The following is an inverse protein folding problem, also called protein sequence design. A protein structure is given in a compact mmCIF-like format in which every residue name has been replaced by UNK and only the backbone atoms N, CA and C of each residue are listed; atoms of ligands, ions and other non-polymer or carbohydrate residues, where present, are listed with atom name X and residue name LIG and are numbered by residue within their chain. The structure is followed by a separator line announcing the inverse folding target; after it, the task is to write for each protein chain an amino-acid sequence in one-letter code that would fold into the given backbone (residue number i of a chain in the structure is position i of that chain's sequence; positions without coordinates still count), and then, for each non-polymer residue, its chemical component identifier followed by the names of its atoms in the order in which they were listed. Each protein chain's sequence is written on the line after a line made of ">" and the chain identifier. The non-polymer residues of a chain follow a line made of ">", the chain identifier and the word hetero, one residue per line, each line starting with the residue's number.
data_IF_443618106420
#
_entry.id   IF_443618106420
#
_cell.length_a   1.000
_cell.length_b   1.000
_cell.length_c   1.000
_cell.angle_alpha   90.00
_cell.angle_beta   90.00
_cell.angle_gamma   90.00
#
_symmetry.space_group_name_H-M   'P 1'
#
loop_
_entity.id
_entity.type
_entity.pdbx_description
1 polymer ?
#
# COMPACT_ATOMS: atom_id res chain seq x y z
N UNK A 1 -1.60 -20.07 -7.23
CA UNK A 1 -0.61 -20.77 -5.37
C UNK A 1 -1.13 -19.96 -4.10
N UNK A 2 -1.13 -21.07 -3.23
CA UNK A 2 -1.44 -20.54 -1.76
C UNK A 2 -0.37 -18.93 -1.56
N UNK A 3 -1.37 -18.31 -0.99
CA UNK A 3 -0.69 -16.73 -0.74
C UNK A 3 -0.48 -17.69 1.19
N UNK A 4 1.08 -16.89 1.23
CA UNK A 4 1.39 -17.33 2.77
C UNK A 4 1.01 -16.08 3.69
N UNK A 5 1.57 -17.02 4.94
CA UNK A 5 1.37 -15.52 6.37
C UNK A 5 2.66 -14.85 5.88
N UNK A 6 2.43 -13.38 5.98
CA UNK A 6 3.26 -12.23 5.89
C UNK A 6 3.91 -12.38 7.08
N UNK A 7 5.40 -12.11 6.82
CA UNK A 7 6.36 -11.73 8.71
C UNK A 7 5.72 -10.18 8.41
N UNK A 8 5.35 -9.28 7.35
CA UNK A 8 5.08 -8.17 7.39
C UNK A 8 4.22 -7.24 6.24
N UNK A 9 3.38 -6.40 6.66
CA UNK A 9 2.46 -5.85 5.62
C UNK A 9 3.03 -4.31 5.00
N UNK A 10 3.14 -3.93 3.82
CA UNK A 10 3.91 -2.73 3.69
C UNK A 10 2.92 -1.96 3.42
N UNK A 11 2.68 -0.58 3.76
CA UNK A 11 1.37 0.33 4.04
C UNK A 11 2.48 1.32 3.19
N UNK A 12 1.42 2.08 2.83
CA UNK A 12 2.03 3.61 2.20
C UNK A 12 1.80 4.92 3.56
N UNK A 13 2.95 5.26 3.08
CA UNK A 13 3.71 6.31 4.09
C UNK A 13 3.65 7.67 3.37
N UNK A 14 3.67 9.33 3.88
CA UNK A 14 3.84 10.24 2.90
C UNK A 14 4.89 10.83 3.87
N UNK A 15 5.67 11.49 3.38
CA UNK A 15 6.74 12.32 4.19
C UNK A 15 6.38 13.83 4.64
N UNK A 16 6.91 14.04 5.59
CA UNK A 16 6.28 15.61 6.69
C UNK A 16 6.19 16.76 5.39
N UNK A 17 5.80 17.57 5.02
CA UNK A 17 5.71 18.69 4.27
C UNK A 17 4.62 18.84 3.25
N UNK A 18 4.39 20.10 2.66
CA UNK A 18 3.31 20.38 1.74
C UNK A 18 3.74 19.67 0.33
N UNK A 19 4.48 18.56 -0.25
CA UNK A 19 4.71 18.08 -1.21
C UNK A 19 6.02 18.17 -1.90
N UNK A 20 6.99 19.35 -1.06
CA UNK A 20 8.27 19.64 -1.42
C UNK A 20 8.86 18.00 -0.01
N UNK A 21 9.20 17.14 -0.70
CA UNK A 21 10.14 15.90 -0.25
C UNK A 21 11.05 16.14 -0.23
N UNK A 22 11.92 15.37 0.47
CA UNK A 22 13.40 16.01 0.44
C UNK A 22 13.99 16.06 -0.56
N UNK A 23 15.18 16.75 -0.83
CA UNK A 23 15.57 16.77 -2.36
C UNK A 23 15.71 15.31 -3.25
N UNK A 24 15.54 15.69 -4.58
CA UNK A 24 15.62 14.15 -5.29
C UNK A 24 16.59 13.22 -5.12
N UNK A 25 16.32 12.27 -4.01
CA UNK A 25 17.25 10.82 -3.79
C UNK A 25 16.76 10.66 -2.17
N UNK A 26 16.35 9.29 -2.09
CA UNK A 26 16.57 9.08 -1.38
C UNK A 26 17.58 9.00 -0.36
N UNK A 27 17.61 9.26 0.85
CA UNK A 27 19.14 9.43 1.55
C UNK A 27 19.38 7.93 1.59
N UNK A 28 20.55 7.52 1.44
CA UNK A 28 21.85 6.38 1.71
C UNK A 28 20.55 5.26 2.31
N UNK A 29 20.01 6.03 3.85
CA UNK A 29 19.61 5.45 4.93
C UNK A 29 17.94 4.77 4.70
N UNK A 30 17.47 5.41 3.73
CA UNK A 30 15.95 4.99 3.30
C UNK A 30 16.04 4.23 2.10
N UNK A 31 17.48 3.48 1.41
CA UNK A 31 17.52 2.40 0.39
C UNK A 31 17.27 1.30 1.49
N UNK A 32 17.98 1.04 2.79
CA UNK A 32 18.43 0.64 3.64
C UNK A 32 16.98 -0.13 4.15
N UNK A 33 16.40 0.70 4.25
CA UNK A 33 14.80 0.29 5.32
C UNK A 33 14.09 -0.38 4.64
N UNK A 34 13.95 -0.75 3.48
CA UNK A 34 13.47 -1.48 2.62
C UNK A 34 12.93 -2.95 2.58
N UNK A 35 13.75 -3.75 3.95
CA UNK A 35 13.77 -4.67 3.79
C UNK A 35 14.27 -5.18 5.70
N UNK A 36 13.72 -4.14 6.64
CA UNK A 36 14.48 -4.46 8.23
C UNK A 36 13.53 -3.94 9.17
N UNK A 37 13.74 -4.52 10.31
CA UNK A 37 12.46 -4.19 11.39
C UNK A 37 12.23 -2.83 12.06
N UNK A 38 12.53 -1.83 11.75
CA UNK A 38 12.75 -0.42 12.43
C UNK A 38 12.37 0.53 11.56
N UNK A 39 10.75 0.57 11.28
CA UNK A 39 10.54 1.66 10.80
C UNK A 39 9.70 2.64 11.78
N UNK A 40 10.62 3.55 12.53
CA UNK A 40 10.24 4.36 13.65
C UNK A 40 9.48 5.30 12.45
N UNK A 41 8.54 5.89 13.69
CA UNK A 41 7.47 6.57 13.46
C UNK A 41 6.78 6.51 11.87
N UNK A 42 5.66 5.76 11.88
CA UNK A 42 4.81 5.94 10.90
C UNK A 42 4.06 6.96 10.72
N UNK A 43 4.27 8.18 9.79
CA UNK A 43 3.68 9.35 9.58
C UNK A 43 2.44 8.74 8.56
N UNK A 44 1.19 8.04 9.09
CA UNK A 44 -0.31 8.02 8.57
C UNK A 44 -0.94 9.86 8.77
N UNK A 45 -0.21 10.58 7.53
CA UNK A 45 -1.47 11.66 7.83
C UNK A 45 -2.88 12.00 7.64
N UNK A 46 -3.82 11.64 8.49
CA UNK A 46 -4.85 11.82 8.91
C UNK A 46 -6.06 12.30 7.64
N UNK A 47 -5.28 13.06 6.74
CA UNK A 47 -6.08 14.10 5.49
C UNK A 47 -5.94 12.96 4.27
N UNK A 48 -5.88 11.86 3.78
CA UNK A 48 -5.73 11.11 2.50
C UNK A 48 -7.28 11.13 2.21
N UNK A 49 -7.04 11.54 1.02
CA UNK A 49 -8.55 11.20 0.32
C UNK A 49 -8.37 10.36 -0.98
N UNK A 50 -9.86 9.62 -1.10
CA UNK A 50 -10.11 8.40 -1.89
C UNK A 50 -11.14 8.59 -3.03
N UNK A 51 -10.79 8.42 -4.12
CA UNK A 51 -11.87 8.32 -5.19
C UNK A 51 -11.56 6.89 -6.01
N UNK A 52 -12.72 6.19 -5.97
CA UNK A 52 -13.04 4.68 -6.56
C UNK A 52 -13.57 5.15 -7.86
N UNK A 53 -12.85 4.42 -8.61
CA UNK A 53 -13.67 4.41 -10.10
C UNK A 53 -13.61 3.02 -10.66
N UNK A 54 -14.85 1.97 -10.99
CA UNK A 54 -15.20 0.75 -11.00
C UNK A 54 -15.13 0.78 -12.65
N UNK A 55 -14.11 -0.13 -13.11
CA UNK A 55 -15.22 -0.62 -14.61
C UNK A 55 -14.62 -2.13 -14.91
N UNK A 56 -15.40 -2.63 -16.05
CA UNK A 56 -15.19 -4.16 -16.48
C UNK A 56 -13.95 -4.10 -17.34
N UNK A 57 -12.79 -5.01 -17.43
CA UNK A 57 -12.12 -5.37 -18.20
C UNK A 57 -11.62 -6.45 -18.54
N UNK A 58 -11.59 -7.24 -19.61
CA UNK A 58 -10.44 -8.66 -20.13
C UNK A 58 -9.19 -8.14 -19.30
N UNK A 59 -9.44 -9.11 -18.32
CA UNK A 59 -7.51 -8.65 -17.49
C UNK A 59 -6.03 -9.42 -18.67
N UNK A 60 -5.05 -8.98 -17.91
CA UNK A 60 -4.19 -9.34 -19.02
C UNK A 60 -4.08 -10.64 -18.17
N UNK A 61 -3.40 -11.46 -19.11
CA UNK A 61 -3.19 -13.45 -18.91
C UNK A 61 -2.32 -13.34 -17.15
N UNK A 62 -1.29 -12.42 -16.96
CA UNK A 62 -0.79 -12.57 -15.41
C UNK A 62 -1.97 -12.04 -14.44
N UNK A 63 -3.10 -11.21 -14.87
CA UNK A 63 -3.72 -11.13 -13.56
C UNK A 63 -4.93 -12.03 -13.13
N UNK A 64 -5.04 -12.64 -14.63
CA UNK A 64 -6.23 -13.85 -14.28
C UNK A 64 -5.21 -14.89 -13.80
N UNK A 65 -4.50 -16.04 -14.14
CA UNK A 65 -3.27 -16.73 -13.37
C UNK A 65 -3.20 -16.31 -11.75
N UNK A 66 -2.87 -15.06 -11.56
CA UNK A 66 -2.93 -14.63 -10.04
C UNK A 66 -4.38 -14.69 -9.21
N UNK A 67 -5.12 -14.51 -9.89
CA UNK A 67 -6.78 -14.53 -9.50
C UNK A 67 -7.08 -16.29 -9.64
N UNK A 68 -6.35 -16.67 -10.27
CA UNK A 68 -6.90 -18.21 -10.15
C UNK A 68 -8.38 -18.39 -11.23
N UNK A 69 -8.46 -17.48 -12.38
CA UNK A 69 -9.64 -16.96 -13.53
C UNK A 69 -9.48 -18.15 -14.96
N UNK A 70 -10.24 -18.13 -15.27
CA UNK A 70 -9.55 -18.22 -16.43
C UNK A 70 -10.05 -17.10 -17.93
N UNK A 71 -9.50 -17.37 -18.59
CA UNK A 71 -9.40 -15.83 -19.80
C UNK A 71 -10.59 -15.12 -20.10
N UNK A 72 -11.46 -16.08 -20.06
CA UNK A 72 -13.28 -15.47 -20.51
C UNK A 72 -14.01 -14.91 -18.88
N UNK A 73 -13.14 -15.09 -17.53
CA UNK A 73 -13.79 -14.95 -16.10
C UNK A 73 -14.25 -12.97 -16.00
N UNK A 74 -15.04 -12.45 -16.02
CA UNK A 74 -15.34 -11.31 -15.90
C UNK A 74 -14.58 -10.82 -14.54
N UNK A 75 -13.60 -9.40 -14.83
CA UNK A 75 -13.30 -9.12 -13.90
C UNK A 75 -13.17 -7.56 -13.31
N UNK A 76 -13.59 -7.29 -11.94
CA UNK A 76 -14.07 -6.09 -11.78
C UNK A 76 -12.27 -5.17 -12.00
N UNK A 77 -12.31 -4.30 -12.58
CA UNK A 77 -11.09 -3.01 -12.44
C UNK A 77 -11.47 -2.47 -11.48
N UNK A 78 -10.68 -2.11 -10.09
CA UNK A 78 -10.69 -0.36 -9.45
C UNK A 78 -9.61 0.18 -9.53
N UNK A 79 -9.89 1.36 -9.75
CA UNK A 79 -8.66 2.14 -9.68
C UNK A 79 -9.12 3.84 -8.59
N UNK A 80 -7.95 3.89 -7.87
CA UNK A 80 -8.38 5.48 -7.06
C UNK A 80 -6.72 6.09 -7.11
N UNK A 81 -7.05 7.20 -6.99
CA UNK A 81 -5.75 8.03 -6.85
C UNK A 81 -6.00 8.71 -5.42
N UNK A 82 -4.46 8.66 -4.47
CA UNK A 82 -4.47 8.70 -2.92
C UNK A 82 -4.11 10.17 -2.73
N UNK A 83 -4.41 10.69 -2.24
CA UNK A 83 -4.23 12.57 -2.44
C UNK A 83 -3.48 13.08 -0.75
N UNK A 84 -2.66 13.33 -0.86
CA UNK A 84 -2.58 14.44 0.73
C UNK A 84 -2.22 15.53 -0.03
N UNK A 85 -3.54 16.27 0.77
CA UNK A 85 -3.68 17.74 0.74
C UNK A 85 -4.12 17.52 -0.93
N UNK A 86 -3.92 18.36 -1.71
CA UNK A 86 -3.72 18.83 -3.34
C UNK A 86 -2.68 18.20 -3.87
N UNK A 87 -1.65 17.14 -3.44
CA UNK A 87 -0.87 16.00 -4.37
C UNK A 87 -1.54 14.78 -4.32
N UNK A 88 -1.32 14.40 -5.59
CA UNK A 88 -1.24 12.92 -5.57
C UNK A 88 -0.26 12.49 -5.05
N UNK A 89 -0.31 11.03 -4.18
CA UNK A 89 0.97 10.95 -3.60
C UNK A 89 1.24 9.23 -4.52
N UNK A 90 0.15 9.00 -4.72
CA UNK A 90 -0.03 7.24 -5.30
C UNK A 90 -1.10 6.73 -5.94
N UNK A 91 -1.28 5.70 -6.79
CA UNK A 91 -2.10 5.42 -7.69
C UNK A 91 -2.21 3.94 -7.34
N UNK A 92 -3.74 3.12 -6.60
CA UNK A 92 -3.78 2.16 -7.01
C UNK A 92 -4.81 1.49 -8.26
N UNK A 93 -4.26 0.38 -8.53
CA UNK A 93 -4.78 -0.80 -9.71
C UNK A 93 -5.51 -1.79 -8.63
N UNK A 94 -6.35 -2.29 -8.53
CA UNK A 94 -7.25 -2.95 -8.27
C UNK A 94 -8.13 -4.33 -9.00
N UNK A 95 -7.84 -5.37 -8.70
CA UNK A 95 -8.49 -6.42 -9.95
C UNK A 95 -9.22 -7.37 -8.77
N UNK A 96 -10.50 -7.53 -9.21
CA UNK A 96 -11.24 -8.47 -7.81
C UNK A 96 -12.18 -9.34 -9.11
N UNK A 97 -12.65 -10.68 -8.94
CA UNK A 97 -13.66 -11.70 -9.40
C UNK A 97 -14.72 -10.87 -9.39
N UNK A 98 -15.54 -10.69 -9.95
CA UNK A 98 -16.60 -10.51 -10.12
C UNK A 98 -18.02 -10.70 -9.09
N UNK A 99 -17.08 -12.39 -9.11
CA UNK A 99 -17.94 -12.51 -7.53
C UNK A 99 -17.86 -12.08 -6.25
N UNK A 100 -16.62 -12.17 -6.62
CA UNK A 100 -16.16 -10.87 -4.68
C UNK A 100 -17.10 -10.02 -5.08
N UNK A 101 -17.39 -8.87 -5.68
CA UNK A 101 -18.94 -7.95 -5.68
C UNK A 101 -18.94 -7.18 -4.38
N UNK A 102 -17.62 -6.94 -3.65
CA UNK A 102 -17.17 -6.01 -2.74
C UNK A 102 -16.69 -4.87 -3.29
N UNK A 103 -16.29 -3.51 -2.54
CA UNK A 103 -15.24 -2.70 -2.82
C UNK A 103 -14.18 -2.89 -2.32
N UNK A 104 -12.32 -2.75 -3.01
CA UNK A 104 -11.69 -3.05 -2.96
C UNK A 104 -11.19 -3.49 -1.04
N UNK A 105 -10.64 -3.95 -0.94
CA UNK A 105 -10.05 -4.14 0.27
C UNK A 105 -8.63 -3.23 0.45
N UNK A 106 -8.93 -2.22 1.40
CA UNK A 106 -8.21 -1.37 1.30
C UNK A 106 -6.80 -1.52 2.39
N UNK A 107 -5.51 -1.69 1.73
CA UNK A 107 -4.40 -2.22 2.31
C UNK A 107 -3.28 -0.73 2.71
N UNK A 108 -4.22 0.35 2.50
CA UNK A 108 -3.19 1.99 2.11
C UNK A 108 -3.88 2.38 3.70
N UNK A 109 -4.67 2.07 4.54
CA UNK A 109 -4.75 2.48 5.95
C UNK A 109 -3.86 2.47 6.72
N UNK A 110 -4.79 2.84 8.13
CA UNK A 110 -3.45 2.85 9.54
C UNK A 110 -3.30 1.45 9.78
N UNK A 111 -2.18 1.22 10.72
CA UNK A 111 -1.92 -0.15 11.20
C UNK A 111 -3.47 -1.12 12.00
N UNK A 112 -4.21 -0.06 12.52
CA UNK A 112 -5.51 -0.95 13.47
C UNK A 112 -6.52 -1.37 11.87
N UNK A 113 -6.60 -0.28 11.30
CA UNK A 113 -7.54 -1.24 9.93
C UNK A 113 -6.66 -2.15 9.78
N UNK A 114 -5.19 -2.49 9.02
CA UNK A 114 -4.51 -3.52 8.55
C UNK A 114 -4.79 -4.70 9.32
N UNK A 115 -4.95 -4.70 10.42
CA UNK A 115 -4.92 -5.95 11.36
C UNK A 115 -6.30 -6.19 11.18
N UNK A 116 -7.26 -5.70 10.99
CA UNK A 116 -8.26 -6.33 10.77
C UNK A 116 -8.64 -7.12 9.29
N UNK A 117 -7.96 -6.34 8.40
CA UNK A 117 -7.67 -7.41 6.91
C UNK A 117 -7.45 -8.76 7.55
N UNK A 118 -6.17 -8.65 8.61
CA UNK A 118 -5.56 -10.18 8.56
C UNK A 118 -5.89 -10.79 9.14
N UNK A 119 -7.64 -10.40 10.04
CA UNK A 119 -8.13 -11.24 10.65
C UNK A 119 -9.53 -12.55 9.44
N UNK A 120 -9.64 -12.11 8.45
CA UNK A 120 -10.11 -12.67 7.48
C UNK A 120 -9.00 -12.79 6.41
N UNK A 121 -7.90 -12.59 5.81
CA UNK A 121 -7.30 -12.75 5.10
C UNK A 121 -5.94 -12.58 5.02
N UNK A 122 -5.37 -13.83 4.18
CA UNK A 122 -4.15 -13.36 3.71
C UNK A 122 -3.52 -12.40 2.90
N UNK A 123 -2.09 -11.92 3.05
CA UNK A 123 -1.89 -10.80 2.18
C UNK A 123 -0.48 -10.96 1.59
N UNK A 124 -0.26 -11.43 0.76
CA UNK A 124 1.17 -11.78 -0.03
C UNK A 124 1.78 -10.06 -0.88
N UNK A 125 2.84 -9.51 -0.47
CA UNK A 125 3.20 -8.12 -0.77
C UNK A 125 5.09 -8.48 -1.86
N UNK A 126 5.14 -7.50 -2.60
CA UNK A 126 6.03 -7.11 -3.25
C UNK A 126 6.38 -6.09 -3.54
N UNK A 127 7.91 -5.42 -3.40
CA UNK A 127 7.47 -3.70 -3.37
C UNK A 127 9.64 -3.85 -4.44
N UNK A 128 8.50 -3.13 -5.33
CA UNK A 128 9.73 -2.97 -6.66
C UNK A 128 10.02 -2.03 -6.97
N UNK A 129 10.41 -1.50 -8.11
CA UNK A 129 10.81 0.28 -8.24
C UNK A 129 10.17 -0.54 -10.12
N UNK A 130 9.59 0.59 -10.39
CA UNK A 130 9.18 0.42 -11.99
C UNK A 130 9.13 2.08 -12.82
N UNK A 131 9.03 1.87 -14.26
CA UNK A 131 9.45 3.20 -14.85
C UNK A 131 7.55 3.68 -15.17
N UNK A 132 7.53 4.48 -14.86
CA UNK A 132 5.92 4.53 -14.65
C UNK A 132 5.16 4.76 -15.75
N UNK A 133 4.04 4.29 -16.37
CA UNK A 133 3.84 4.56 -17.90
C UNK A 133 2.83 6.27 -17.91
N UNK A 134 3.30 6.45 -19.28
CA UNK A 134 2.63 8.18 -19.37
C UNK A 134 1.30 8.32 -19.14
N UNK A 135 0.63 7.26 -19.25
CA UNK A 135 -1.08 7.62 -18.97
C UNK A 135 -1.00 7.71 -17.16
N UNK A 136 -0.24 6.77 -16.64
CA UNK A 136 -0.52 7.22 -14.84
C UNK A 136 0.44 8.49 -14.25
N UNK A 137 1.96 8.08 -15.43
CA UNK A 137 2.34 9.54 -14.80
C UNK A 137 1.86 10.36 -14.83
N UNK A 138 0.76 11.18 -16.03
CA UNK A 138 -0.21 12.35 -15.92
C UNK A 138 -0.68 12.27 -14.72
N UNK A 139 -1.50 10.98 -14.18
CA UNK A 139 -2.84 11.26 -13.05
C UNK A 139 -1.96 11.09 -11.77
N UNK A 140 -0.75 11.24 -11.57
CA UNK A 140 0.52 11.25 -10.83
C UNK A 140 1.23 12.68 -10.84
N UNK A 141 0.68 13.45 -11.92
CA UNK A 141 1.64 14.76 -12.30
C UNK A 141 2.72 14.45 -11.99
N UNK A 142 3.84 13.83 -12.36
CA UNK A 142 4.52 13.58 -12.38
C UNK A 142 5.60 13.35 -14.14
N UNK A 143 6.96 13.81 -14.69
CA UNK A 143 7.05 13.15 -16.06
C UNK A 143 6.80 11.79 -16.27
N UNK A 144 6.51 11.64 -17.32
CA UNK A 144 6.57 10.17 -18.25
C UNK A 144 7.59 9.70 -17.68
N UNK A 145 7.78 8.26 -17.63
CA UNK A 145 8.95 7.34 -16.94
C UNK A 145 9.72 7.50 -16.42
N UNK A 146 9.19 8.40 -15.52
CA UNK A 146 10.04 8.29 -14.23
C UNK A 146 9.16 7.07 -13.53
N UNK A 147 10.65 6.94 -12.58
CA UNK A 147 10.84 5.62 -11.32
C UNK A 147 10.21 5.90 -10.13
N UNK A 148 8.39 4.89 -10.21
CA UNK A 148 8.00 4.73 -8.72
C UNK A 148 8.15 3.53 -7.83
N UNK A 149 7.77 3.23 -6.61
CA UNK A 149 7.62 2.49 -5.79
C UNK A 149 6.59 1.74 -6.51
N UNK A 150 6.40 0.82 -6.65
CA UNK A 150 5.40 -0.49 -7.04
C UNK A 150 5.18 -1.36 -5.99
N UNK A 151 4.37 -1.28 -5.41
CA UNK A 151 3.95 -2.34 -3.79
C UNK A 151 2.82 -3.20 -5.40
N UNK A 152 3.03 -4.80 -5.07
CA UNK A 152 2.26 -5.38 -5.38
C UNK A 152 1.79 -6.20 -4.37
N UNK A 153 0.20 -6.68 -4.21
CA UNK A 153 -0.59 -6.98 -3.42
C UNK A 153 -1.55 -7.93 -3.36
N UNK A 154 -1.89 -9.47 -3.44
CA UNK A 154 -2.28 -10.49 -3.76
C UNK A 154 -3.05 -11.17 -2.43
N UNK A 155 -4.40 -10.84 -2.50
CA UNK A 155 -4.92 -11.08 -1.26
C UNK A 155 -5.66 -12.63 -1.30
N UNK A 156 -5.61 -13.21 -0.42
CA UNK A 156 -6.46 -14.40 -0.09
C UNK A 156 -7.25 -14.59 1.01
N UNK A 157 -8.23 -14.82 0.64
CA UNK A 157 -9.25 -16.09 1.89
C UNK A 157 -8.34 -16.61 2.92
N UNK A 158 -8.28 -16.07 4.25
CA UNK A 158 -7.66 -16.52 4.96
C UNK A 158 -7.79 -18.36 5.41
N UNK A 159 -9.62 -18.36 5.53
CA UNK A 159 -9.90 -20.50 5.62
C UNK A 159 -9.52 -20.98 4.36
N UNK A 160 -9.76 -20.40 3.35
CA UNK A 160 -9.76 -21.20 1.88
C UNK A 160 -8.42 -21.22 1.13
N UNK A 161 -7.80 -20.06 1.50
CA UNK A 161 -6.87 -20.03 0.68
C UNK A 161 -6.81 -18.89 -1.01
N UNK A 162 -8.35 -18.47 -1.13
CA UNK A 162 -8.27 -18.23 -2.64
C UNK A 162 -8.21 -16.93 -2.78
N UNK A 163 -7.43 -16.76 -4.03
CA UNK A 163 -7.32 -15.17 -4.33
C UNK A 163 -8.58 -14.08 -4.47
N UNK A 164 -9.23 -13.39 -3.85
CA UNK A 164 -10.10 -11.89 -3.95
C UNK A 164 -9.42 -11.08 -4.42
N UNK A 165 -8.47 -10.72 -4.18
CA UNK A 165 -7.70 -9.57 -5.19
C UNK A 165 -6.57 -9.34 -5.05
N UNK A 166 -6.21 -8.87 -6.56
CA UNK A 166 -4.91 -8.69 -7.17
C UNK A 166 -4.69 -6.97 -6.99
N UNK A 167 -3.73 -6.32 -5.97
CA UNK A 167 -3.15 -4.59 -6.62
C UNK A 167 -1.93 -4.79 -6.48
N UNK A 168 -1.86 -3.32 -7.29
CA UNK A 168 -0.69 -2.65 -7.56
C UNK A 168 -0.61 -1.28 -7.10
N UNK A 169 -0.18 -0.75 -6.11
CA UNK A 169 -0.10 0.67 -5.67
C UNK A 169 1.23 0.98 -5.70
N UNK A 170 1.13 2.24 -6.86
CA UNK A 170 2.42 2.84 -7.59
C UNK A 170 2.17 4.39 -6.84
N UNK A 171 3.82 4.51 -6.03
CA UNK A 171 4.01 5.63 -5.06
C UNK A 171 4.95 6.29 -5.66
N UNK A 172 4.56 7.89 -5.44
CA UNK A 172 5.66 9.15 -6.15
C UNK A 172 6.50 8.86 -4.72
N UNK A 173 7.78 8.68 -5.33
CA UNK A 173 9.43 8.29 -4.22
C UNK A 173 9.59 9.83 -3.24
N UNK A 174 9.03 10.78 -4.10
CA UNK A 174 9.18 12.41 -4.06
C UNK A 174 7.86 12.73 -3.09
N UNK A 175 7.00 12.03 -2.69
CA UNK A 175 5.81 12.44 -1.70
C UNK A 175 5.34 11.25 -0.67
N UNK A 176 6.25 9.99 -1.09
CA UNK A 176 5.53 8.90 -0.27
C UNK A 176 6.84 7.60 -0.14
N UNK A 177 6.18 6.84 0.68
CA UNK A 177 7.15 5.94 0.56
C UNK A 177 6.43 4.15 1.25
N UNK A 178 6.97 2.97 1.35
CA UNK A 178 6.22 2.38 1.97
C UNK A 178 6.98 1.91 3.07
N UNK A 179 6.37 1.33 4.31
CA UNK A 179 6.84 1.28 5.72
C UNK A 179 6.13 -0.03 6.27
N UNK A 180 6.64 -0.74 6.58
CA UNK A 180 6.89 -2.36 6.93
C UNK A 180 5.99 -2.28 8.70
N UNK A 181 5.02 -2.96 8.81
CA UNK A 181 4.03 -3.10 9.82
C UNK A 181 4.19 -4.87 10.37
N UNK A 182 4.84 -5.17 11.38
CA UNK A 182 4.38 -6.61 11.70
C UNK A 182 3.11 -6.39 12.39
N UNK A 183 2.55 -7.56 11.82
CA UNK A 183 1.11 -8.15 12.75
C UNK A 183 1.09 -8.40 14.11
N UNK A 184 2.18 -8.61 14.83
CA UNK A 184 2.61 -9.07 16.08
C UNK A 184 3.06 -7.51 16.96
N UNK A 185 3.43 -6.78 16.31
CA UNK A 185 3.72 -5.37 17.42
C UNK A 185 3.05 -4.63 17.65
N UNK A 186 2.54 -4.30 18.91
CA UNK A 186 2.00 -3.79 19.49
C UNK A 186 2.06 -1.84 19.46
N UNK A 187 0.54 -1.02 19.05
CA UNK A 187 0.64 0.22 18.33
C UNK A 187 1.69 0.77 19.77
N UNK A 188 2.42 1.55 18.66
CA UNK A 188 3.07 2.82 19.61
C UNK A 188 2.06 3.95 19.94
N UNK A 189 1.20 4.21 20.01
CA UNK A 189 -0.45 4.81 20.78
C UNK A 189 -0.93 4.66 21.54
N UNK A 190 -0.63 3.46 21.64
CA UNK A 190 -1.18 1.93 23.13
C UNK A 190 -0.54 2.21 24.16
N UNK A 191 0.81 2.76 24.19
CA UNK A 191 1.85 3.15 25.19
C UNK A 191 1.62 4.75 25.57
N UNK A 192 1.47 4.32 27.30
CA UNK A 192 1.32 5.67 27.78
C UNK A 192 2.52 6.67 27.26
N UNK A 193 2.50 7.72 27.33
CA UNK A 193 3.46 8.13 26.64
C UNK A 193 4.19 8.84 27.80
N UNK A 194 5.74 8.22 27.62
CA UNK A 194 6.62 8.11 28.72
C UNK A 194 7.04 9.71 29.50
N UNK A 195 6.66 9.07 30.56
CA UNK A 195 6.51 10.36 31.44
C UNK A 195 7.38 10.92 32.05
N UNK A 196 8.22 12.07 31.24
CA UNK A 196 9.41 12.41 32.40
C UNK A 196 9.30 12.75 33.60
N UNK A 197 9.41 11.43 34.13
CA UNK A 197 9.74 11.54 35.71
C UNK A 197 11.44 12.27 35.92
N UNK A 198 11.46 13.29 35.89
CA UNK A 198 12.88 14.43 36.44
C UNK A 198 12.74 13.83 37.86
N UNK A 199 13.70 13.18 38.38
CA UNK A 199 14.06 13.49 39.49
C UNK A 199 14.40 14.42 40.26
N UNK A 200 13.84 13.99 41.72
CA UNK A 200 13.26 15.56 42.42
C UNK A 200 15.09 15.98 42.72
N UNK A 201 14.27 17.25 42.54
CA UNK A 201 15.08 18.54 43.26
C UNK A 201 15.45 18.19 44.74
N UNK A 202 17.01 18.30 45.24
CA UNK A 202 17.33 18.64 46.74
C UNK A 202 17.22 20.54 46.42
#
# INVERSE_FOLDING_TARGET
>A
MPCREPEYLYCLAAYPGDGAGPPAGLPPEAQALLCGPSAAAVCHPNDYSFDWMSRYRCPANAVSDLLGLQPSDPVKYFRRVIRRGRHPIACEMSWLPDTSCKKPLDLTLDAAAIRRVLEDFLVEQCVRYRAMSRKHALQLEIPPDAMVICLESLICTRAENVPVQCSRLFIVPARGYVTAVSPGEPSLRDSPPQGFFSPGRP
#
